data_IF_893805096086
#
_entry.id   IF_893805096086
#
_cell.length_a   1.000
_cell.length_b   1.000
_cell.length_c   1.000
_cell.angle_alpha   90.00
_cell.angle_beta   90.00
_cell.angle_gamma   90.00
#
_symmetry.space_group_name_H-M   'P 1'
#
loop_
_entity.id
_entity.type
_entity.pdbx_description
1 polymer ?
#
# COMPACT_ATOMS: atom_id res chain seq x y z
N UNK A 1 -31.16 -4.62 -33.49
CA UNK A 1 -31.80 -4.07 -32.44
C UNK A 1 -30.45 -2.71 -31.98
N UNK A 2 -30.63 -1.67 -32.13
CA UNK A 2 -29.34 -0.75 -31.24
C UNK A 2 -29.42 -0.60 -30.16
N UNK A 3 -28.82 -1.45 -29.38
CA UNK A 3 -28.82 -1.19 -28.01
C UNK A 3 -27.33 -1.69 -27.53
N UNK A 4 -26.64 -0.14 -26.94
CA UNK A 4 -25.23 -0.67 -26.90
C UNK A 4 -25.22 -0.45 -25.22
N UNK A 5 -26.61 -0.80 -23.98
CA UNK A 5 -26.58 -0.85 -22.77
C UNK A 5 -27.31 -2.26 -22.61
N UNK A 6 -26.61 -3.35 -22.21
CA UNK A 6 -28.01 -3.96 -21.77
C UNK A 6 -27.42 -4.67 -20.31
N UNK A 7 -28.54 -4.80 -19.67
CA UNK A 7 -28.80 -4.81 -18.10
C UNK A 7 -29.46 -6.35 -18.18
N UNK A 8 -28.92 -7.30 -17.59
CA UNK A 8 -29.33 -9.05 -17.19
C UNK A 8 -29.02 -9.13 -16.44
N UNK A 9 -28.37 -8.56 -15.29
CA UNK A 9 -28.36 -8.72 -13.52
C UNK A 9 -29.77 -9.62 -13.05
N UNK A 10 -29.30 -10.93 -11.91
CA UNK A 10 -30.26 -11.23 -11.40
C UNK A 10 -31.48 -12.01 -12.25
N UNK A 11 -30.76 -12.64 -13.43
CA UNK A 11 -31.54 -13.43 -14.12
C UNK A 11 -31.16 -15.33 -13.79
N UNK A 12 -30.68 -15.62 -13.23
CA UNK A 12 -30.12 -16.66 -12.67
C UNK A 12 -29.41 -17.38 -14.15
N UNK A 13 -29.07 -16.55 -14.98
CA UNK A 13 -28.29 -17.20 -15.81
C UNK A 13 -26.96 -18.20 -15.40
N UNK A 14 -26.77 -19.10 -16.04
CA UNK A 14 -25.74 -20.44 -15.57
C UNK A 14 -24.29 -20.42 -16.67
N UNK A 15 -24.82 -19.56 -18.13
CA UNK A 15 -23.77 -19.22 -19.24
C UNK A 15 -24.11 -17.37 -19.73
N UNK A 16 -23.38 -17.43 -19.86
CA UNK A 16 -23.50 -15.61 -20.70
C UNK A 16 -24.52 -16.28 -21.99
N UNK A 17 -25.37 -15.62 -22.05
CA UNK A 17 -26.44 -16.51 -23.09
C UNK A 17 -26.13 -15.29 -24.35
N UNK A 18 -26.23 -16.50 -25.30
CA UNK A 18 -25.84 -16.30 -26.84
C UNK A 18 -26.13 -14.84 -27.32
N UNK A 19 -27.42 -14.48 -26.95
CA UNK A 19 -28.37 -13.81 -27.41
C UNK A 19 -27.35 -12.16 -27.58
N UNK A 20 -26.36 -12.29 -26.87
CA UNK A 20 -25.77 -10.81 -27.12
C UNK A 20 -24.78 -10.57 -28.31
N UNK A 21 -24.59 -12.13 -28.67
CA UNK A 21 -23.83 -11.59 -30.48
C UNK A 21 -24.86 -10.97 -31.19
N UNK A 22 -26.06 -10.81 -30.80
CA UNK A 22 -26.97 -10.15 -31.82
C UNK A 22 -27.35 -8.87 -31.77
N UNK A 23 -26.07 -8.03 -30.83
CA UNK A 23 -26.05 -6.98 -30.37
C UNK A 23 -24.73 -6.04 -30.82
N UNK A 24 -24.94 -5.74 -32.56
CA UNK A 24 -23.45 -5.26 -33.17
C UNK A 24 -22.93 -4.17 -32.28
N UNK A 25 -23.61 -2.73 -31.63
CA UNK A 25 -22.87 -1.84 -31.02
C UNK A 25 -23.01 -2.09 -29.62
N UNK A 26 -22.72 -3.20 -29.15
CA UNK A 26 -22.75 -3.42 -27.59
C UNK A 26 -21.64 -2.72 -27.16
N UNK A 27 -21.70 -1.70 -26.22
CA UNK A 27 -20.67 -1.09 -25.44
C UNK A 27 -20.25 -1.21 -23.52
N UNK A 28 -22.08 -1.50 -23.19
CA UNK A 28 -22.13 -1.97 -22.16
C UNK A 28 -22.87 -3.35 -21.33
N UNK A 29 -22.56 -4.25 -20.28
CA UNK A 29 -23.28 -5.36 -20.18
C UNK A 29 -23.08 -5.75 -18.97
N UNK A 30 -24.19 -6.19 -17.81
CA UNK A 30 -24.41 -5.91 -16.98
C UNK A 30 -24.99 -7.31 -16.47
N UNK A 31 -24.23 -8.56 -15.98
CA UNK A 31 -24.13 -9.76 -15.83
C UNK A 31 -24.30 -10.19 -14.74
N UNK A 32 -24.63 -9.03 -13.35
CA UNK A 32 -24.48 -9.42 -11.89
C UNK A 32 -25.33 -10.49 -11.38
N UNK A 33 -24.78 -11.22 -9.73
CA UNK A 33 -25.90 -11.71 -9.22
C UNK A 33 -26.58 -12.84 -10.61
N UNK A 34 -25.83 -13.78 -11.04
CA UNK A 34 -25.97 -14.66 -11.90
C UNK A 34 -25.04 -16.09 -11.51
N UNK A 35 -25.46 -17.17 -11.63
CA UNK A 35 -24.91 -18.19 -11.63
C UNK A 35 -23.83 -18.50 -12.94
N UNK A 36 -22.94 -17.34 -13.79
CA UNK A 36 -22.21 -17.78 -14.04
C UNK A 36 -20.76 -17.95 -14.07
N UNK A 37 -20.41 -19.12 -14.65
CA UNK A 37 -18.92 -20.05 -14.11
C UNK A 37 -17.65 -19.98 -14.97
N UNK A 38 -18.06 -19.88 -16.48
CA UNK A 38 -17.02 -19.19 -17.49
C UNK A 38 -17.48 -18.25 -18.19
N UNK A 39 -16.70 -16.72 -18.95
CA UNK A 39 -16.76 -15.82 -20.14
C UNK A 39 -16.58 -16.81 -21.02
N UNK A 40 -17.87 -17.15 -22.44
CA UNK A 40 -17.25 -17.64 -23.64
C UNK A 40 -16.27 -16.73 -24.75
N UNK A 41 -15.39 -17.72 -25.11
CA UNK A 41 -14.49 -16.76 -26.18
C UNK A 41 -15.38 -15.77 -26.88
N UNK A 42 -16.58 -16.57 -27.49
CA UNK A 42 -17.61 -14.86 -28.52
C UNK A 42 -17.81 -13.84 -27.74
N UNK A 43 -17.65 -14.30 -26.78
CA UNK A 43 -18.06 -12.55 -25.96
C UNK A 43 -16.77 -11.60 -25.81
N UNK A 44 -15.60 -12.17 -25.77
CA UNK A 44 -14.21 -11.33 -26.51
C UNK A 44 -14.23 -10.90 -27.60
N UNK A 45 -14.96 -11.46 -29.06
CA UNK A 45 -15.07 -10.53 -29.85
C UNK A 45 -15.80 -9.46 -30.20
N UNK A 46 -17.00 -9.15 -28.94
CA UNK A 46 -17.41 -8.14 -28.94
C UNK A 46 -16.64 -6.65 -28.74
N UNK A 47 -15.68 -6.19 -29.45
CA UNK A 47 -14.61 -5.13 -29.59
C UNK A 47 -15.11 -4.38 -29.02
N UNK A 48 -16.52 -3.92 -28.98
CA UNK A 48 -16.86 -2.38 -28.47
C UNK A 48 -17.28 -2.45 -27.35
N UNK A 49 -17.15 -3.28 -26.45
CA UNK A 49 -17.17 -3.62 -25.21
C UNK A 49 -16.69 -2.57 -24.27
N UNK A 50 -17.01 -1.88 -23.40
CA UNK A 50 -16.21 -0.54 -22.64
C UNK A 50 -16.41 -1.02 -21.35
N UNK A 51 -17.58 -1.83 -21.03
CA UNK A 51 -17.99 -1.90 -19.71
C UNK A 51 -18.39 -3.22 -19.24
N UNK A 52 -18.12 -4.50 -18.42
CA UNK A 52 -18.35 -5.62 -18.16
C UNK A 52 -18.11 -5.48 -16.66
N UNK A 53 -19.62 -5.69 -16.14
CA UNK A 53 -19.80 -5.86 -14.85
C UNK A 53 -20.76 -7.75 -14.75
N UNK A 54 -19.69 -8.21 -14.04
CA UNK A 54 -19.86 -9.50 -13.77
C UNK A 54 -19.69 -10.35 -12.31
N UNK A 55 -19.60 -9.10 -11.43
CA UNK A 55 -19.78 -9.23 -9.83
C UNK A 55 -21.27 -10.06 -9.50
N UNK A 56 -20.67 -11.21 -8.69
CA UNK A 56 -21.85 -11.92 -7.86
C UNK A 56 -21.82 -13.65 -8.54
N UNK A 57 -21.15 -14.09 -9.52
CA UNK A 57 -21.33 -14.89 -10.29
C UNK A 57 -19.72 -15.88 -9.42
N UNK A 58 -20.01 -17.41 -9.84
CA UNK A 58 -19.11 -18.13 -10.31
C UNK A 58 -17.76 -18.21 -10.75
N UNK A 59 -17.23 -17.16 -11.32
CA UNK A 59 -16.23 -17.54 -12.52
C UNK A 59 -15.16 -18.09 -11.77
N UNK A 60 -14.32 -18.74 -12.32
CA UNK A 60 -12.97 -19.74 -11.61
C UNK A 60 -11.73 -18.89 -12.37
N UNK A 61 -11.89 -18.13 -13.12
CA UNK A 61 -10.70 -18.08 -13.77
C UNK A 61 -11.12 -16.74 -14.73
N UNK A 62 -10.66 -15.85 -15.22
CA UNK A 62 -10.38 -14.67 -16.64
C UNK A 62 -10.20 -15.18 -17.83
N UNK A 63 -10.76 -14.95 -18.98
CA UNK A 63 -9.46 -16.07 -20.01
C UNK A 63 -8.65 -15.04 -20.32
N UNK A 64 -7.78 -15.91 -20.83
CA UNK A 64 -6.18 -15.24 -21.60
C UNK A 64 -6.65 -14.01 -22.30
N UNK A 65 -7.75 -14.68 -22.96
CA UNK A 65 -7.93 -13.81 -24.71
C UNK A 65 -8.91 -12.22 -24.14
N UNK A 66 -8.81 -11.85 -22.60
CA UNK A 66 -9.68 -10.92 -22.42
C UNK A 66 -8.83 -9.98 -23.21
N UNK A 67 -7.53 -9.53 -23.07
CA UNK A 67 -7.11 -8.32 -23.57
C UNK A 67 -7.78 -7.99 -25.65
N UNK A 68 -8.48 -9.13 -26.01
CA UNK A 68 -9.12 -8.94 -27.02
C UNK A 68 -10.30 -7.53 -26.80
N UNK A 69 -10.29 -7.48 -25.76
CA UNK A 69 -11.30 -6.46 -25.71
C UNK A 69 -10.94 -5.31 -25.29
N UNK A 70 -9.82 -4.54 -26.14
CA UNK A 70 -9.35 -3.28 -26.20
C UNK A 70 -9.64 -1.66 -25.90
N UNK A 71 -11.11 -1.68 -25.97
CA UNK A 71 -12.08 -0.32 -25.69
C UNK A 71 -12.53 -0.66 -24.22
N UNK A 72 -12.00 -1.88 -23.02
CA UNK A 72 -12.69 -1.78 -22.14
C UNK A 72 -11.88 -1.33 -20.92
N UNK A 73 -12.79 0.04 -20.05
CA UNK A 73 -12.78 0.81 -19.44
C UNK A 73 -13.09 0.42 -18.28
N UNK A 74 -14.09 -0.54 -18.01
CA UNK A 74 -14.40 -0.78 -16.65
C UNK A 74 -14.22 -2.57 -16.71
N UNK A 75 -14.27 -2.98 -15.40
CA UNK A 75 -14.15 -4.63 -15.22
C UNK A 75 -14.57 -4.80 -13.95
N UNK A 76 -15.75 -4.97 -13.61
CA UNK A 76 -16.38 -5.67 -12.49
C UNK A 76 -16.49 -7.08 -12.35
N UNK A 77 -15.46 -8.01 -11.67
CA UNK A 77 -15.32 -9.66 -11.13
C UNK A 77 -15.74 -9.87 -9.45
N UNK A 78 -15.95 -8.86 -9.05
CA UNK A 78 -16.04 -9.01 -7.56
C UNK A 78 -16.89 -9.88 -7.16
N UNK A 79 -16.52 -10.70 -5.69
CA UNK A 79 -17.79 -11.54 -5.34
C UNK A 79 -17.76 -12.73 -6.64
N UNK A 80 -16.60 -13.75 -6.60
CA UNK A 80 -16.63 -14.56 -7.37
C UNK A 80 -15.45 -15.84 -6.90
N UNK A 81 -15.04 -16.71 -7.52
CA UNK A 81 -13.82 -17.68 -7.10
C UNK A 81 -12.66 -17.73 -7.74
N UNK A 82 -12.41 -16.49 -8.46
CA UNK A 82 -11.19 -16.16 -9.10
C UNK A 82 -10.03 -16.43 -7.99
N UNK A 83 -9.11 -17.07 -8.45
CA UNK A 83 -7.77 -17.58 -8.12
C UNK A 83 -6.80 -16.68 -8.73
N UNK A 84 -6.57 -16.10 -9.80
CA UNK A 84 -5.22 -15.42 -10.12
C UNK A 84 -6.44 -14.62 -11.10
N UNK A 85 -5.22 -13.91 -12.19
CA UNK A 85 -5.52 -12.87 -12.87
C UNK A 85 -4.35 -13.04 -13.95
N UNK A 86 -5.16 -13.60 -15.21
CA UNK A 86 -4.39 -13.52 -16.70
C UNK A 86 -3.39 -12.29 -16.59
N UNK A 87 -1.89 -13.11 -16.80
CA UNK A 87 -0.93 -11.83 -17.36
C UNK A 87 -1.31 -10.90 -18.53
N UNK A 88 -2.09 -11.10 -19.09
CA UNK A 88 -2.70 -10.55 -20.65
C UNK A 88 -3.60 -9.41 -20.06
N UNK A 89 -3.77 -9.57 -18.76
CA UNK A 89 -4.99 -8.96 -18.39
C UNK A 89 -4.18 -6.86 -18.48
N UNK A 90 -2.74 -6.74 -18.32
CA UNK A 90 -2.15 -5.77 -18.46
C UNK A 90 -2.11 -5.00 -19.78
N UNK A 91 -2.74 -5.85 -20.67
CA UNK A 91 -2.92 -5.45 -22.22
C UNK A 91 -4.36 -4.42 -22.28
N UNK A 92 -5.07 -4.32 -21.24
CA UNK A 92 -6.53 -3.93 -21.36
C UNK A 92 -5.82 -2.20 -21.53
N UNK A 93 -5.53 -1.60 -22.24
CA UNK A 93 -4.15 -0.49 -21.98
C UNK A 93 -5.73 1.11 -22.07
N UNK A 94 -6.70 0.62 -22.07
CA UNK A 94 -8.22 1.70 -21.31
C UNK A 94 -8.96 1.71 -20.51
N UNK A 95 -8.06 0.54 -19.79
CA UNK A 95 -9.23 0.24 -17.81
C UNK A 95 -8.45 1.31 -17.04
N UNK A 96 -10.23 1.85 -16.63
CA UNK A 96 -9.68 2.99 -16.02
C UNK A 96 -10.03 2.85 -14.20
N UNK A 97 -11.40 1.38 -14.25
CA UNK A 97 -11.42 0.79 -13.14
C UNK A 97 -11.58 -0.81 -12.83
N UNK A 98 -10.94 -1.19 -12.08
CA UNK A 98 -10.58 -3.05 -12.01
C UNK A 98 -11.53 -3.40 -10.80
N UNK A 99 -12.25 -3.95 -10.36
CA UNK A 99 -13.13 -4.53 -9.08
C UNK A 99 -12.61 -6.04 -9.07
N UNK A 100 -12.09 -6.54 -8.34
CA UNK A 100 -11.78 -7.87 -8.24
C UNK A 100 -11.43 -8.16 -6.45
N UNK A 101 -12.43 -7.55 -6.22
CA UNK A 101 -12.58 -7.96 -4.48
C UNK A 101 -13.67 -9.33 -4.11
N UNK A 102 -13.32 -9.39 -3.25
CA UNK A 102 -14.01 -10.77 -2.63
C UNK A 102 -14.26 -12.21 -3.68
N UNK A 103 -12.81 -12.48 -3.89
CA UNK A 103 -12.17 -13.51 -4.57
C UNK A 103 -10.92 -14.07 -3.80
N UNK A 104 -10.12 -14.95 -4.42
CA UNK A 104 -9.39 -16.24 -3.37
C UNK A 104 -7.96 -16.00 -4.19
N UNK A 105 -7.37 -14.44 -4.40
CA UNK A 105 -6.31 -14.08 -5.34
C UNK A 105 -5.10 -14.36 -4.18
N UNK A 106 -3.65 -14.53 -4.55
CA UNK A 106 -2.86 -14.23 -3.48
C UNK A 106 -1.56 -13.20 -4.33
N UNK A 107 -2.20 -12.73 -5.30
CA UNK A 107 -0.81 -12.25 -6.31
C UNK A 107 -1.81 -11.00 -7.22
N UNK A 108 -0.81 -10.08 -7.60
CA UNK A 108 -1.40 -9.73 -8.87
C UNK A 108 -0.28 -9.90 -9.94
N UNK A 109 -0.62 -10.10 -11.47
CA UNK A 109 0.17 -10.15 -12.34
C UNK A 109 1.50 -8.79 -12.67
N UNK A 110 2.25 -9.11 -12.75
CA UNK A 110 2.83 -7.92 -12.77
C UNK A 110 3.04 -7.10 -13.81
N UNK A 111 2.52 -7.62 -14.93
CA UNK A 111 2.25 -6.81 -16.53
C UNK A 111 0.58 -5.79 -16.10
N UNK A 112 -0.27 -5.78 -14.73
CA UNK A 112 -0.85 -4.67 -14.28
C UNK A 112 -0.28 -3.91 -13.96
N UNK A 113 1.05 -3.41 -14.00
CA UNK A 113 1.80 -2.33 -14.18
C UNK A 113 1.72 -1.35 -15.67
N UNK A 114 1.22 -2.28 -16.89
CA UNK A 114 0.97 -1.54 -17.67
C UNK A 114 0.27 -0.50 -18.18
N UNK A 115 -1.15 -0.98 -16.85
CA UNK A 115 -2.31 -0.09 -16.82
C UNK A 115 -2.48 1.56 -16.76
N UNK A 116 -1.33 2.23 -17.18
CA UNK A 116 -1.30 3.51 -17.29
C UNK A 116 -2.75 4.61 -17.09
N UNK A 117 -3.57 3.91 -17.37
CA UNK A 117 -4.77 4.45 -17.26
C UNK A 117 -5.83 4.25 -16.12
N UNK A 118 -5.12 3.42 -15.34
CA UNK A 118 -5.82 2.77 -14.20
C UNK A 118 -6.04 3.98 -12.91
N UNK A 119 -7.39 4.42 -12.82
CA UNK A 119 -7.47 5.11 -11.40
C UNK A 119 -8.43 4.92 -10.34
N UNK A 120 -9.25 3.49 -10.71
CA UNK A 120 -9.57 2.62 -9.10
C UNK A 120 -9.27 1.24 -9.21
N UNK A 121 -8.50 0.45 -8.48
CA UNK A 121 -8.21 -0.36 -8.02
C UNK A 121 -9.04 -1.54 -6.40
N UNK A 122 -9.85 -2.20 -6.84
CA UNK A 122 -10.34 -2.48 -5.73
C UNK A 122 -9.71 -4.21 -5.72
N UNK A 123 -9.00 -4.73 -4.35
CA UNK A 123 -8.53 -5.82 -4.38
C UNK A 123 -8.78 -6.35 -2.96
N UNK A 124 -10.06 -5.78 -2.21
CA UNK A 124 -10.25 -6.30 -1.03
C UNK A 124 -10.86 -7.01 -0.65
N UNK A 125 -10.72 -7.81 0.23
CA UNK A 125 -11.71 -9.34 0.65
C UNK A 125 -11.15 -10.65 -0.25
N UNK A 126 -9.51 -10.82 -0.36
CA UNK A 126 -8.41 -11.23 -0.92
C UNK A 126 -7.98 -11.96 -0.10
N UNK A 127 -6.56 -13.04 -0.26
CA UNK A 127 -5.77 -13.56 0.08
C UNK A 127 -4.08 -12.82 -0.09
N UNK A 128 -4.18 -11.87 -0.39
CA UNK A 128 -3.13 -11.12 -0.46
C UNK A 128 -2.01 -11.44 0.85
N UNK A 129 -0.96 -11.66 0.59
CA UNK A 129 0.31 -11.87 1.40
C UNK A 129 1.15 -10.28 1.25
N UNK A 130 1.29 -9.70 0.25
CA UNK A 130 2.21 -8.74 -0.54
C UNK A 130 1.62 -8.11 -1.83
N UNK A 131 1.81 -6.54 -1.96
CA UNK A 131 1.62 -6.06 -3.08
C UNK A 131 2.63 -6.21 -4.26
N UNK A 132 2.83 -5.98 -5.44
CA UNK A 132 3.51 -5.97 -6.03
C UNK A 132 4.63 -4.58 -6.12
N UNK A 133 5.64 -4.47 -6.25
CA UNK A 133 5.91 -2.53 -6.40
C UNK A 133 5.58 -2.07 -7.46
N UNK A 134 5.63 -2.72 -8.61
CA UNK A 134 5.46 -2.89 -9.59
C UNK A 134 4.16 -1.64 -9.70
N UNK A 135 3.01 -1.99 -8.86
CA UNK A 135 1.88 -1.47 -9.07
C UNK A 135 1.91 0.12 -8.90
N UNK A 136 3.34 0.63 -7.85
CA UNK A 136 3.39 2.37 -8.31
C UNK A 136 3.71 2.83 -9.66
N UNK A 137 3.46 1.59 -10.61
CA UNK A 137 3.99 2.54 -11.70
C UNK A 137 2.22 2.74 -12.68
N UNK A 138 1.17 2.59 -12.05
CA UNK A 138 -0.18 2.57 -11.98
C UNK A 138 0.30 4.24 -12.30
N UNK A 139 0.64 5.22 -12.48
CA UNK A 139 0.80 6.68 -12.36
C UNK A 139 -0.69 7.47 -12.67
N UNK A 140 -1.79 6.97 -12.45
CA UNK A 140 -2.93 7.66 -12.42
C UNK A 140 -3.99 6.97 -11.55
N UNK A 141 -3.97 5.81 -10.70
CA UNK A 141 -4.11 5.49 -9.66
C UNK A 141 -4.72 6.47 -8.32
N UNK A 142 -6.18 6.60 -8.23
CA UNK A 142 -6.35 7.72 -7.67
C UNK A 142 -6.96 7.25 -6.36
N UNK A 143 -7.15 6.04 -6.26
CA UNK A 143 -8.68 5.24 -5.24
C UNK A 143 -7.86 3.54 -5.29
N UNK A 144 -6.90 3.22 -4.11
CA UNK A 144 -6.68 1.76 -3.95
C UNK A 144 -7.59 0.98 -2.31
N UNK A 145 -8.05 0.11 -3.00
CA UNK A 145 -8.57 -0.48 -1.91
C UNK A 145 -7.72 -2.18 -1.34
N UNK A 146 -7.63 -2.48 -0.57
CA UNK A 146 -6.83 -3.55 -0.05
C UNK A 146 -6.95 -4.51 1.15
N UNK A 147 -8.03 -3.61 1.62
CA UNK A 147 -8.58 -4.04 3.30
C UNK A 147 -9.40 -5.45 2.93
N UNK A 148 -9.49 -6.01 4.23
CA UNK A 148 -9.86 -7.47 4.24
C UNK A 148 -8.93 -8.52 3.33
N UNK A 149 -7.55 -7.94 3.58
CA UNK A 149 -6.63 -8.85 3.37
C UNK A 149 -5.62 -9.66 4.63
N UNK A 150 -5.87 -10.16 5.49
CA UNK A 150 -5.87 -10.53 6.58
C UNK A 150 -3.99 -11.21 6.80
N UNK A 151 -3.54 -11.41 5.93
CA UNK A 151 -2.34 -11.76 5.52
C UNK A 151 -1.24 -10.99 5.47
N UNK A 152 -1.97 -9.97 5.11
CA UNK A 152 -1.26 -8.65 4.23
C UNK A 152 -0.17 -7.92 5.39
N UNK A 153 0.77 -7.65 5.32
CA UNK A 153 2.03 -7.93 6.48
C UNK A 153 2.33 -6.01 6.26
N UNK A 154 2.76 -6.02 4.78
CA UNK A 154 3.60 -4.73 4.13
C UNK A 154 2.42 -3.82 3.44
N UNK A 155 2.57 -2.92 3.63
CA UNK A 155 2.65 -1.79 1.92
C UNK A 155 3.47 -1.35 1.90
N UNK A 156 3.93 -1.40 0.45
CA UNK A 156 4.49 -0.49 -0.14
C UNK A 156 5.26 0.17 -0.23
N UNK A 157 5.90 1.02 0.28
CA UNK A 157 6.51 2.87 0.34
C UNK A 157 5.63 3.59 -1.07
N UNK A 158 6.14 3.38 -1.96
CA UNK A 158 6.18 3.26 -3.20
C UNK A 158 4.92 3.93 -3.34
N UNK A 159 3.63 2.94 -3.04
CA UNK A 159 2.06 3.21 -3.55
C UNK A 159 1.84 4.76 -2.54
N UNK A 160 2.17 5.22 -1.46
CA UNK A 160 1.94 6.11 -0.88
C UNK A 160 2.58 7.40 -1.51
N UNK A 161 3.75 7.23 -2.57
CA UNK A 161 4.31 8.19 -3.30
C UNK A 161 3.43 8.26 -4.58
N UNK A 162 2.66 7.77 -5.03
CA UNK A 162 1.39 7.98 -6.17
C UNK A 162 1.14 9.23 -6.43
N UNK A 163 1.30 10.02 -7.44
CA UNK A 163 1.39 11.38 -7.62
C UNK A 163 -0.53 11.59 -7.74
N UNK A 164 -1.05 10.90 -7.98
CA UNK A 164 -2.67 10.82 -8.19
C UNK A 164 -3.83 10.25 -6.85
N UNK A 165 -2.82 9.17 -5.86
CA UNK A 165 -3.83 8.81 -4.77
C UNK A 165 -3.83 9.40 -3.45
N UNK A 166 -5.43 9.25 -3.99
CA UNK A 166 -6.30 10.58 -2.80
C UNK A 166 -6.95 9.30 -1.82
N UNK A 167 -7.11 8.34 -2.03
CA UNK A 167 -8.12 7.04 -1.41
C UNK A 167 -7.39 5.54 -1.35
N UNK A 168 -6.46 5.84 0.04
CA UNK A 168 -6.19 4.47 0.65
C UNK A 168 -6.78 3.67 1.78
N UNK A 169 -7.60 2.58 1.61
CA UNK A 169 -7.87 1.50 2.11
C UNK A 169 -7.55 -0.13 2.38
N UNK A 170 -6.76 0.07 3.67
CA UNK A 170 -6.04 -1.32 3.98
C UNK A 170 -6.77 -1.82 5.38
N UNK A 171 -7.93 -1.56 5.74
CA UNK A 171 -8.18 -1.83 6.86
C UNK A 171 -8.74 -3.25 7.23
N UNK A 172 -8.39 -3.94 8.65
CA UNK A 172 -8.66 -5.29 8.43
C UNK A 172 -7.67 -6.18 7.92
N UNK A 173 -6.11 -5.94 8.07
CA UNK A 173 -5.23 -6.27 7.20
C UNK A 173 -4.10 -6.75 8.72
N UNK A 174 -2.77 -7.22 8.16
CA UNK A 174 -1.79 -7.55 9.27
C UNK A 174 -0.53 -6.72 9.53
N UNK A 175 -0.83 -5.05 8.77
CA UNK A 175 0.14 -4.42 8.62
C UNK A 175 0.43 -4.13 10.07
N UNK A 176 2.33 -4.32 10.03
CA UNK A 176 3.18 -4.26 11.16
C UNK A 176 3.40 -2.38 10.85
N UNK A 177 3.23 -1.97 9.89
CA UNK A 177 4.02 -0.48 9.74
C UNK A 177 2.96 0.26 8.85
N UNK A 178 2.74 1.37 9.07
CA UNK A 178 2.05 2.55 8.02
C UNK A 178 3.52 2.94 7.51
N UNK A 179 3.25 3.45 6.01
CA UNK A 179 3.69 4.00 5.07
C UNK A 179 3.95 5.25 5.54
N UNK A 180 5.19 5.85 6.10
CA UNK A 180 5.36 7.10 6.37
C UNK A 180 5.52 8.03 5.04
N UNK A 181 5.73 7.61 4.02
CA UNK A 181 5.81 9.07 3.00
C UNK A 181 4.47 9.11 2.22
N UNK A 182 3.76 9.31 2.45
CA UNK A 182 2.26 9.83 1.99
C UNK A 182 2.37 11.08 0.81
N UNK A 183 1.59 10.96 0.50
CA UNK A 183 1.70 12.32 -0.62
C UNK A 183 0.87 13.10 0.04
N UNK A 184 1.21 14.79 0.10
CA UNK A 184 -0.05 15.25 0.88
C UNK A 184 -1.14 15.72 0.39
N UNK A 185 -2.07 14.68 -0.50
CA UNK A 185 -3.12 15.16 -1.10
C UNK A 185 -3.93 13.57 -0.78
N UNK A 186 -3.19 12.93 0.14
CA UNK A 186 -4.42 11.93 0.46
C UNK A 186 -5.92 12.87 1.27
N UNK A 187 -6.89 12.32 0.90
CA UNK A 187 -8.48 13.08 1.22
C UNK A 187 -8.94 12.35 2.15
N UNK A 188 -8.58 10.50 1.78
CA UNK A 188 -9.78 9.36 2.45
C UNK A 188 -8.50 8.35 3.08
N UNK A 189 -8.54 8.08 4.58
CA UNK A 189 -7.54 6.88 4.70
C UNK A 189 -8.34 6.00 5.75
N UNK A 190 -8.25 4.70 5.50
CA UNK A 190 -8.98 3.66 6.11
C UNK A 190 -7.77 2.63 6.51
N UNK A 191 -6.80 2.63 6.91
CA UNK A 191 -5.75 1.70 7.96
C UNK A 191 -6.00 1.63 9.14
N UNK A 192 -6.75 2.28 10.23
CA UNK A 192 -6.75 2.16 11.10
C UNK A 192 -7.30 0.98 11.87
N UNK A 193 -7.93 0.06 11.36
CA UNK A 193 -8.44 -1.15 11.86
C UNK A 193 -7.29 -1.93 11.56
N UNK A 194 -6.10 -2.08 12.22
CA UNK A 194 -5.03 -2.61 11.69
C UNK A 194 -4.72 -3.01 13.72
N UNK A 195 -4.51 -4.23 13.86
CA UNK A 195 -3.86 -4.50 15.36
C UNK A 195 -2.63 -4.67 15.75
N UNK A 196 -1.63 -5.12 14.31
CA UNK A 196 -0.69 -5.19 14.93
C UNK A 196 0.44 -3.57 14.65
N UNK A 197 -0.74 -2.78 14.61
CA UNK A 197 0.57 -1.02 14.32
C UNK A 197 0.60 -0.38 15.35
N UNK A 198 1.38 -0.32 15.94
CA UNK A 198 1.52 0.17 17.56
C UNK A 198 1.72 1.54 17.57
N UNK A 199 2.06 2.30 16.26
CA UNK A 199 2.30 3.43 16.38
C UNK A 199 1.89 4.27 15.26
N UNK A 200 1.90 5.47 14.89
CA UNK A 200 1.00 6.00 13.58
C UNK A 200 2.25 7.03 13.48
N UNK A 201 2.60 7.48 12.20
CA UNK A 201 3.58 8.32 11.14
C UNK A 201 2.98 9.59 11.53
N UNK A 202 3.54 10.67 11.90
CA UNK A 202 2.78 12.17 11.78
C UNK A 202 1.98 12.54 10.96
N UNK A 203 1.93 12.03 9.96
CA UNK A 203 1.49 12.20 8.79
C UNK A 203 -0.32 11.98 8.70
N UNK A 204 -0.70 11.22 9.58
CA UNK A 204 -1.84 10.37 9.82
C UNK A 204 -2.67 11.32 10.66
N UNK A 205 -1.73 12.10 11.62
CA UNK A 205 -2.89 12.39 12.90
C UNK A 205 -3.64 12.99 12.65
N UNK A 206 -3.99 13.82 11.32
CA UNK A 206 -5.11 14.59 10.93
C UNK A 206 -6.70 13.72 10.59
N UNK A 207 -5.98 12.13 10.29
CA UNK A 207 -7.13 11.27 10.18
C UNK A 207 -7.24 10.68 11.79
N UNK A 208 -6.51 10.43 12.99
CA UNK A 208 -6.44 9.89 13.85
C UNK A 208 -8.33 9.90 15.27
N UNK A 209 -8.10 11.81 14.69
CA UNK A 209 -9.55 11.80 15.68
C UNK A 209 -10.25 11.50 15.42
N UNK A 210 -10.81 10.85 14.57
CA UNK A 210 -12.34 9.93 14.26
C UNK A 210 -12.27 8.43 14.56
N UNK A 211 -10.91 7.87 14.99
CA UNK A 211 -10.84 6.52 15.00
C UNK A 211 -11.35 5.97 16.24
N UNK A 212 -10.87 6.89 17.43
CA UNK A 212 -10.03 6.41 19.16
C UNK A 212 -11.08 6.20 19.73
N UNK A 213 -12.25 6.93 19.69
CA UNK A 213 -13.19 6.45 20.69
C UNK A 213 -13.90 4.96 20.64
N UNK A 214 -13.44 4.31 19.88
CA UNK A 214 -14.00 2.41 20.15
C UNK A 214 -12.69 1.49 19.62
N UNK A 215 -11.46 1.98 20.07
CA UNK A 215 -10.17 0.77 19.97
C UNK A 215 -10.75 0.05 20.87
N UNK A 216 -11.02 -1.29 20.59
CA UNK A 216 -10.48 -2.75 21.40
C UNK A 216 -9.79 -3.08 21.38
N UNK A 217 -8.67 -3.03 22.24
CA UNK A 217 -7.54 -3.94 22.06
C UNK A 217 -7.41 -5.43 22.14
N UNK A 218 -7.24 -5.40 20.84
CA UNK A 218 -7.29 -7.02 20.26
C UNK A 218 -5.69 -7.36 20.11
N UNK A 219 -5.68 -8.63 20.26
CA UNK A 219 -4.20 -9.81 20.86
C UNK A 219 -3.38 -9.28 19.67
N UNK A 220 -1.90 -8.40 19.60
CA UNK A 220 -1.51 -8.67 18.59
C UNK A 220 -1.15 -10.49 17.84
N UNK A 221 -0.96 -9.89 16.69
CA UNK A 221 -0.43 -11.68 15.60
C UNK A 221 1.00 -11.71 16.34
N UNK A 222 1.17 -12.60 16.02
CA UNK A 222 2.62 -13.79 15.83
C UNK A 222 3.20 -12.89 14.91
N UNK A 223 3.92 -11.74 14.81
CA UNK A 223 4.94 -11.37 13.74
C UNK A 223 6.30 -11.94 13.34
N UNK A 224 6.80 -12.68 11.96
CA UNK A 224 8.51 -12.05 11.71
C UNK A 224 8.99 -11.63 12.00
N UNK A 225 10.04 -11.50 13.43
CA UNK A 225 10.48 -10.18 13.96
C UNK A 225 12.01 -10.24 13.15
N UNK A 226 12.43 -11.07 11.62
CA UNK A 226 13.53 -10.94 10.53
C UNK A 226 13.26 -9.17 9.94
N UNK A 227 14.18 -8.65 10.41
CA UNK A 227 14.56 -7.22 9.41
C UNK A 227 13.53 -5.98 10.52
N UNK A 228 12.85 -6.41 11.52
CA UNK A 228 12.52 -5.41 12.70
C UNK A 228 13.10 -5.45 13.89
N UNK A 229 13.52 -4.13 14.41
CA UNK A 229 13.89 -3.81 15.65
C UNK A 229 13.21 -3.40 16.76
N UNK A 230 13.45 -3.50 18.02
CA UNK A 230 13.05 -3.09 19.18
C UNK A 230 13.51 -1.60 19.58
N UNK A 231 12.35 -1.06 19.54
CA UNK A 231 12.60 0.80 20.56
C UNK A 231 11.66 0.45 21.79
N UNK A 232 12.46 0.57 22.87
CA UNK A 232 11.99 0.76 24.10
C UNK A 232 11.73 2.20 24.83
N UNK A 233 10.56 2.66 24.95
CA UNK A 233 10.30 4.04 25.56
C UNK A 233 11.15 3.70 27.11
N UNK A 234 12.12 4.88 27.70
CA UNK A 234 12.35 4.89 29.18
C UNK A 234 11.43 5.10 30.02
N UNK A 235 10.34 5.91 30.04
CA UNK A 235 9.45 6.14 30.73
C UNK A 235 8.36 5.00 31.27
N UNK A 236 7.41 4.33 30.51
CA UNK A 236 6.61 3.27 30.65
C UNK A 236 7.10 2.04 30.18
N UNK A 237 8.39 1.74 29.82
CA UNK A 237 8.84 0.64 29.12
C UNK A 237 7.87 -0.42 28.06
N UNK A 238 7.27 0.88 27.38
CA UNK A 238 7.02 0.36 25.96
C UNK A 238 7.72 -0.13 25.24
N UNK A 239 7.86 -1.15 24.38
CA UNK A 239 8.29 -1.68 23.30
C UNK A 239 7.56 -1.10 22.07
N UNK A 240 8.50 -0.93 20.87
CA UNK A 240 7.80 0.05 19.58
C UNK A 240 8.36 -1.40 18.52
N UNK A 241 7.79 -2.14 17.76
CA UNK A 241 8.57 -2.93 16.85
C UNK A 241 8.80 -1.65 15.42
N UNK A 242 9.64 -1.67 15.08
CA UNK A 242 10.16 -0.70 14.18
C UNK A 242 11.25 -1.50 12.34
N UNK A 243 10.53 -1.11 11.66
CA UNK A 243 11.72 -1.87 10.46
C UNK A 243 12.62 -1.50 10.45
N UNK A 244 13.65 -1.87 10.73
CA UNK A 244 15.65 -2.01 10.44
C UNK A 244 16.21 -0.74 9.49
N UNK A 245 14.74 -0.25 8.70
CA UNK A 245 15.22 1.07 8.01
C UNK A 245 14.98 2.17 8.47
N UNK A 246 14.40 2.16 9.93
CA UNK A 246 14.65 3.13 11.15
C UNK A 246 15.35 2.91 11.83
N UNK A 247 16.36 2.09 11.88
CA UNK A 247 17.63 1.89 13.15
C UNK A 247 18.47 3.13 12.58
N UNK A 248 18.04 4.06 13.34
CA UNK A 248 19.04 5.04 14.16
C UNK A 248 20.27 3.53 13.98
N UNK A 249 21.33 3.45 12.90
CA UNK A 249 22.70 3.53 13.18
C UNK A 249 23.40 3.14 11.30
N UNK A 250 23.28 4.16 11.18
CA UNK A 250 24.58 3.85 9.98
C UNK A 250 25.76 4.37 10.63
N UNK A 251 26.88 4.48 11.39
CA UNK A 251 28.42 4.83 11.57
C UNK A 251 28.30 5.89 10.42
N UNK A 252 28.08 7.06 10.20
CA UNK A 252 28.75 7.88 8.97
C UNK A 252 30.16 7.76 8.91
N UNK A 253 30.89 7.36 7.51
CA UNK A 253 32.06 7.26 8.07
C UNK A 253 32.92 8.41 8.32
N UNK A 254 32.16 9.83 8.84
CA UNK A 254 33.27 10.97 9.09
C UNK A 254 32.13 12.14 9.46
N UNK A 255 32.31 12.90 10.84
CA UNK A 255 32.12 13.56 10.90
C UNK A 255 31.56 15.22 10.35
N UNK A 256 31.94 14.94 9.12
CA UNK A 256 31.88 16.07 8.01
C UNK A 256 30.66 16.06 7.13
N UNK A 257 30.02 15.12 6.99
CA UNK A 257 28.95 14.80 5.67
C UNK A 257 27.95 14.15 6.17
N UNK A 258 26.92 14.09 6.65
CA UNK A 258 25.96 12.92 7.36
C UNK A 258 24.30 12.84 6.63
N UNK A 259 24.19 14.14 5.60
CA UNK A 259 23.32 13.40 3.86
C UNK A 259 24.06 12.40 3.28
N UNK A 260 24.10 11.00 3.29
CA UNK A 260 25.38 10.58 2.66
C UNK A 260 25.14 11.33 1.11
N UNK A 261 26.61 10.96 0.31
CA UNK A 261 26.65 11.02 -1.13
C UNK A 261 25.38 10.16 -1.44
N UNK A 262 25.45 8.92 -1.18
CA UNK A 262 24.15 8.02 -1.39
C UNK A 262 22.92 8.60 -1.54
N UNK A 263 22.29 9.49 -0.49
CA UNK A 263 21.27 10.16 -0.46
C UNK A 263 20.67 11.01 -1.52
N UNK A 264 22.34 11.91 -1.95
CA UNK A 264 22.26 12.98 -2.72
C UNK A 264 22.15 12.09 -4.29
N UNK A 265 23.17 10.84 -4.27
CA UNK A 265 22.90 9.91 -5.61
C UNK A 265 21.51 9.50 -5.44
N UNK A 266 20.73 9.18 -5.15
CA UNK A 266 19.21 8.63 -5.03
C UNK A 266 18.77 9.64 -5.41
N UNK A 267 18.94 10.97 -4.56
CA UNK A 267 17.99 12.17 -5.31
C UNK A 267 18.26 12.74 -6.24
N UNK A 268 19.64 12.36 -7.06
CA UNK A 268 19.49 12.84 -8.33
C UNK A 268 19.19 11.32 -9.55
N UNK A 269 19.21 10.49 -8.78
CA UNK A 269 18.87 8.96 -9.81
C UNK A 269 17.46 9.42 -10.33
N UNK A 270 16.51 9.80 -8.85
CA UNK A 270 15.10 10.06 -8.66
C UNK A 270 14.73 10.49 -9.61
N UNK A 271 15.33 12.04 -10.15
CA UNK A 271 15.14 12.93 -10.92
C UNK A 271 15.95 12.30 -12.32
N UNK A 272 16.82 11.87 -12.71
CA UNK A 272 16.94 11.48 -14.28
C UNK A 272 16.21 10.25 -14.56
N UNK A 273 15.90 9.09 -13.72
CA UNK A 273 15.20 8.39 -13.88
C UNK A 273 13.85 7.96 -14.27
N UNK A 274 13.34 8.71 -15.38
CA UNK A 274 12.16 8.85 -15.64
C UNK A 274 11.40 7.44 -17.20
N UNK A 275 12.55 6.99 -16.83
CA UNK A 275 12.23 5.58 -17.99
C UNK A 275 12.56 4.33 -17.87
N UNK A 276 13.28 4.25 -16.70
CA UNK A 276 14.03 2.48 -16.19
C UNK A 276 14.22 2.95 -14.59
N UNK A 277 13.08 1.93 -14.23
CA UNK A 277 13.12 2.23 -12.48
C UNK A 277 14.70 1.76 -12.04
N UNK A 278 15.59 2.12 -11.10
CA UNK A 278 16.63 2.31 -10.58
C UNK A 278 17.37 0.31 -9.61
N UNK A 279 15.90 -0.27 -9.52
CA UNK A 279 15.57 -1.77 -9.10
C UNK A 279 15.91 -2.55 -10.34
N UNK A 280 15.51 -1.91 -11.36
CA UNK A 280 16.18 -2.86 -12.52
C UNK A 280 17.56 -3.50 -12.69
N UNK A 281 18.60 -3.01 -12.25
CA UNK A 281 20.24 -2.11 -12.55
C UNK A 281 20.80 -3.64 -11.10
N UNK A 282 21.12 -4.66 -12.12
CA UNK A 282 21.81 -6.03 -11.36
C UNK A 282 22.85 -5.12 -10.72
N UNK A 283 23.40 -4.18 -11.40
CA UNK A 283 24.58 -3.64 -10.73
C UNK A 283 24.63 -2.77 -9.52
N UNK A 284 23.18 -2.31 -9.15
CA UNK A 284 23.19 -1.76 -7.64
C UNK A 284 23.33 -2.78 -6.82
N UNK A 285 22.49 -3.63 -7.01
CA UNK A 285 22.90 -4.89 -5.93
C UNK A 285 24.13 -5.58 -5.75
N UNK A 286 24.91 -5.04 -6.51
CA UNK A 286 26.21 -5.63 -5.92
C UNK A 286 27.15 -4.78 -6.14
N UNK A 287 26.89 -3.41 -6.39
CA UNK A 287 27.72 -1.90 -5.33
C UNK A 287 26.76 -1.17 -4.13
N UNK A 288 25.93 -2.02 -3.40
CA UNK A 288 25.61 -1.16 -2.42
C UNK A 288 26.08 -2.47 -1.07
N UNK A 289 26.07 -1.65 -0.21
CA UNK A 289 26.55 -2.48 1.01
C UNK A 289 25.95 -3.10 1.89
N UNK A 290 24.79 -3.19 1.84
CA UNK A 290 23.84 -3.94 2.48
C UNK A 290 22.75 -4.21 2.09
N UNK A 291 22.24 -5.73 1.75
CA UNK A 291 20.70 -6.13 1.41
C UNK A 291 19.70 -5.27 1.22
N UNK A 292 19.68 -4.60 2.48
CA UNK A 292 18.09 -3.96 2.71
C UNK A 292 17.94 -2.45 2.30
N UNK A 293 19.29 -2.23 2.01
CA UNK A 293 19.50 -0.78 1.31
C UNK A 293 19.30 -0.98 -0.51
N UNK A 294 19.52 -1.87 -1.03
CA UNK A 294 18.67 -2.52 -2.09
C UNK A 294 17.06 -2.37 -2.21
N UNK A 295 16.74 -2.84 -0.75
CA UNK A 295 14.95 -2.75 -0.90
C UNK A 295 14.10 -1.36 -0.59
N UNK A 296 15.09 0.01 0.14
CA UNK A 296 15.11 0.84 0.53
C UNK A 296 15.14 1.91 -0.89
N UNK A 297 15.85 1.45 -1.87
CA UNK A 297 16.38 2.14 -2.62
C UNK A 297 14.71 1.73 -3.69
N UNK A 298 14.59 0.34 -3.92
CA UNK A 298 13.42 -0.06 -4.86
C UNK A 298 11.99 0.35 -4.33
N UNK A 299 12.14 0.81 -3.24
CA UNK A 299 10.74 1.18 -2.57
C UNK A 299 10.10 2.62 -2.72
N UNK A 300 11.19 3.35 -3.19
CA UNK A 300 11.25 5.05 -3.05
C UNK A 300 11.09 5.79 -1.48
N UNK A 301 11.06 6.61 -1.52
CA UNK A 301 11.81 7.71 -0.05
C UNK A 301 10.93 7.28 1.11
N UNK A 302 11.39 6.70 1.96
CA UNK A 302 10.75 5.62 3.17
C UNK A 302 9.86 6.99 3.96
N UNK A 303 10.11 8.40 3.74
CA UNK A 303 9.55 9.28 4.61
C UNK A 303 9.83 10.46 3.65
N UNK A 304 8.80 11.21 4.30
CA UNK A 304 9.59 12.97 3.77
C UNK A 304 9.48 13.75 5.55
N UNK A 305 10.04 14.83 5.16
CA UNK A 305 10.47 15.47 7.02
C UNK A 305 9.46 15.74 7.14
N UNK A 306 9.16 15.95 8.36
CA UNK A 306 7.79 16.17 8.66
C UNK A 306 7.75 17.78 9.06
N UNK A 307 9.06 18.67 8.99
CA UNK A 307 9.21 20.05 9.28
C UNK A 307 8.23 20.33 7.94
N UNK A 308 6.79 20.92 8.11
CA UNK A 308 6.21 21.79 6.65
C UNK A 308 7.24 22.50 5.80
N UNK A 309 7.67 23.19 6.23
CA UNK A 309 9.12 24.23 5.56
C UNK A 309 10.39 23.73 5.16
N UNK A 310 10.13 21.98 5.46
CA UNK A 310 11.41 21.64 4.69
C UNK A 310 11.04 20.12 3.58
N UNK A 311 9.80 19.38 3.93
CA UNK A 311 8.89 18.52 3.49
C UNK A 311 9.81 17.34 2.52
N UNK A 312 11.72 17.30 3.13
CA UNK A 312 12.63 16.70 1.57
C UNK A 312 12.29 15.37 1.86
N UNK A 313 12.37 14.69 0.84
CA UNK A 313 12.27 13.61 0.58
C UNK A 313 13.47 12.53 1.27
N UNK A 314 13.02 11.71 1.73
CA UNK A 314 14.08 10.78 3.17
C UNK A 314 13.90 9.33 2.40
N UNK A 315 15.36 8.61 2.05
CA UNK A 315 16.00 7.39 1.59
C UNK A 315 16.14 6.59 2.82
N UNK A 316 17.68 7.09 3.41
CA UNK A 316 18.16 5.85 4.00
C UNK A 316 18.04 6.89 5.63
N UNK A 317 18.94 7.57 5.40
CA UNK A 317 19.33 8.39 6.73
C UNK A 317 18.30 9.40 7.19
N UNK A 318 17.74 9.55 8.42
CA UNK A 318 16.59 10.54 9.24
C UNK A 318 16.76 10.76 10.37
N UNK A 319 16.90 11.53 11.17
CA UNK A 319 16.62 11.69 12.44
C UNK A 319 15.12 11.49 12.87
N UNK A 320 15.38 10.40 13.39
CA UNK A 320 13.54 9.82 13.91
C UNK A 320 13.54 10.31 15.53
N UNK A 321 12.01 10.86 15.65
CA UNK A 321 11.46 10.88 17.14
C UNK A 321 10.22 10.60 17.06
N UNK A 322 9.74 9.96 18.71
CA UNK A 322 8.61 9.63 18.83
C UNK A 322 8.23 10.59 20.08
N UNK A 323 6.85 11.00 19.54
CA UNK A 323 6.37 12.09 20.78
C UNK A 323 4.75 11.72 20.69
N UNK A 324 4.63 12.14 22.15
CA UNK A 324 2.99 11.73 22.76
C UNK A 324 2.73 13.38 22.45
N UNK A 325 1.06 13.07 22.24
CA UNK A 325 0.33 14.40 22.76
C UNK A 325 -0.08 14.70 23.80
N UNK A 326 -0.19 16.08 24.48
CA UNK A 326 -0.62 16.41 25.86
C UNK A 326 -2.00 16.20 26.20
N UNK A 327 -2.27 15.64 27.22
CA UNK A 327 -3.74 15.65 27.63
C UNK A 327 -4.70 14.72 26.78
N UNK A 328 -3.94 13.55 26.00
CA UNK A 328 -4.59 12.52 25.65
C UNK A 328 -4.71 11.30 26.22
N UNK A 329 -5.65 10.67 26.19
CA UNK A 329 -5.65 9.64 27.55
C UNK A 329 -5.10 8.74 26.80
N UNK A 330 -5.32 8.20 25.19
CA UNK A 330 -4.91 6.91 24.15
C UNK A 330 -3.85 6.14 24.64
N UNK A 331 -2.87 7.35 25.21
CA UNK A 331 -1.23 7.07 25.22
C UNK A 331 -0.67 6.71 23.89
N UNK A 332 -1.51 6.67 23.08
CA UNK A 332 -0.88 6.75 21.29
C UNK A 332 0.70 7.61 21.40
N UNK A 333 1.57 6.85 20.91
CA UNK A 333 2.93 6.92 20.14
C UNK A 333 2.79 7.38 18.56
N UNK A 334 2.66 8.31 18.49
CA UNK A 334 3.23 9.07 16.86
C UNK A 334 4.87 9.31 16.91
N UNK A 335 5.16 8.96 15.15
CA UNK A 335 6.61 9.17 14.95
C UNK A 335 6.58 10.26 14.19
N UNK A 336 8.16 10.18 13.59
CA UNK A 336 8.07 11.82 12.88
C UNK A 336 9.91 11.33 12.48
N UNK A 337 9.74 12.18 11.80
CA UNK A 337 11.13 11.99 10.74
C UNK A 337 11.32 13.55 9.85
N UNK A 338 12.84 13.12 10.09
CA UNK A 338 13.27 14.72 9.54
C UNK A 338 14.47 14.42 9.17
N UNK A 339 14.61 15.56 8.61
CA UNK A 339 16.77 15.45 7.15
C UNK A 339 17.67 15.74 8.48
N UNK A 340 17.47 16.78 9.80
CA UNK A 340 18.12 17.01 10.39
C UNK A 340 17.72 17.00 12.21
N UNK A 341 18.85 16.92 12.74
CA UNK A 341 18.44 17.45 14.26
C UNK A 341 17.71 18.81 14.45
N UNK A 342 18.16 19.95 13.40
CA UNK A 342 17.90 21.34 13.25
C UNK A 342 16.23 21.33 13.27
N UNK A 343 15.77 20.72 12.30
CA UNK A 343 14.55 20.07 11.82
C UNK A 343 13.50 19.81 12.73
N UNK A 344 13.89 18.91 13.41
CA UNK A 344 13.19 18.04 14.26
C UNK A 344 12.81 19.08 15.73
N UNK A 345 14.16 19.75 16.28
CA UNK A 345 13.80 21.08 17.48
C UNK A 345 13.09 22.40 16.51
N UNK A 346 13.02 22.11 15.89
CA UNK A 346 12.05 23.69 15.19
C UNK A 346 10.61 23.56 15.07
N UNK A 347 10.53 21.97 14.44
CA UNK A 347 9.31 21.52 14.58
C UNK A 347 8.52 21.16 16.22
N UNK A 348 9.35 20.73 17.00
CA UNK A 348 9.61 20.42 18.51
C UNK A 348 9.01 21.59 18.92
N UNK A 349 9.76 22.78 18.95
CA UNK A 349 9.68 24.47 19.59
C UNK A 349 7.85 24.45 18.79
N UNK A 350 7.98 24.30 17.91
CA UNK A 350 6.44 25.02 17.31
C UNK A 350 5.59 24.13 17.55
N UNK A 351 5.65 23.27 18.07
CA UNK A 351 4.55 22.09 18.76
C UNK A 351 4.43 22.01 20.07
N UNK A 352 5.67 22.29 20.74
CA UNK A 352 6.08 21.96 22.13
C UNK A 352 4.17 22.12 22.89
N UNK A 353 3.22 23.20 22.63
CA UNK A 353 1.98 22.94 23.26
C UNK A 353 1.42 21.77 23.39
N UNK A 354 1.36 21.24 21.91
CA UNK A 354 0.15 19.92 21.79
C UNK A 354 1.25 18.84 22.13
N UNK A 355 2.64 18.63 21.68
CA UNK A 355 3.30 17.50 21.70
C UNK A 355 4.43 17.49 22.83
N UNK A 356 5.21 16.68 23.23
CA UNK A 356 6.21 16.38 23.56
C UNK A 356 7.17 15.33 23.58
N UNK A 357 8.39 15.48 23.51
CA UNK A 357 9.44 14.02 22.95
C UNK A 357 9.54 13.28 24.04
N UNK A 358 9.51 12.30 23.80
CA UNK A 358 9.48 10.80 24.23
C UNK A 358 11.50 10.27 24.56
N UNK A 359 12.10 10.17 25.56
CA UNK A 359 13.33 9.41 25.38
C UNK A 359 13.30 8.13 24.91
N UNK A 360 13.62 7.80 24.14
CA UNK A 360 13.70 5.96 23.68
C UNK A 360 15.03 5.03 23.46
N UNK A 361 15.27 4.45 23.17
CA UNK A 361 16.53 3.68 23.10
C UNK A 361 16.47 2.89 21.95
N UNK A 362 17.45 1.95 21.39
CA UNK A 362 17.37 0.67 20.51
C UNK A 362 17.40 -0.58 21.52
N UNK A 363 16.34 -1.51 21.61
CA UNK A 363 16.75 -2.62 22.65
C UNK A 363 17.12 -3.80 21.54
N UNK A 364 18.03 -4.06 22.16
CA UNK A 364 18.61 -5.45 21.03
C UNK A 364 18.14 -6.65 21.36
N UNK A 365 17.41 -6.97 22.32
CA UNK A 365 16.67 -8.04 22.75
C UNK A 365 15.52 -9.01 21.89
N UNK A 366 15.66 -9.61 20.94
CA UNK A 366 14.84 -11.02 20.70
C UNK A 366 14.33 -11.61 22.00
N UNK A 367 15.13 -11.25 22.99
CA UNK A 367 14.77 -12.31 24.61
C UNK A 367 13.37 -11.80 25.36
N UNK A 368 12.59 -12.54 25.14
CA UNK A 368 11.48 -13.38 25.98
C UNK A 368 11.77 -13.76 27.17
N UNK A 369 12.87 -13.13 28.28
CA UNK A 369 12.87 -13.20 29.10
C UNK A 369 11.63 -12.22 30.11
N UNK A 370 10.77 -12.55 30.51
CA UNK A 370 10.33 -12.28 31.24
C UNK A 370 11.21 -11.97 32.73
N UNK A 371 11.46 -10.47 33.01
CA UNK A 371 11.65 -10.10 33.94
C UNK A 371 10.91 -10.23 34.69
N UNK A 372 9.88 -11.18 35.41
CA UNK A 372 9.68 -11.33 36.91
C UNK A 372 9.97 -11.76 37.47
N UNK A 373 11.70 -11.58 38.16
CA UNK A 373 12.37 -11.48 38.81
C UNK A 373 12.78 -10.52 39.59
N UNK A 374 12.01 -9.68 40.03
CA UNK A 374 12.18 -8.67 41.26
C UNK A 374 10.87 -8.34 42.55
N UNK A 375 11.08 -9.51 43.19
CA UNK A 375 10.42 -9.70 44.40
C UNK A 375 11.44 -10.86 45.02
N UNK A 376 12.92 -10.39 45.55
CA UNK A 376 12.77 -10.71 47.04
C UNK A 376 14.07 -9.94 47.24
#
# INVERSE_FOLDING_TARGET
MNKTILHWSYLNFKDVPMDLFLYEDLEEVYLKENYISVIPKWLLNITTLKFIHLAGNNLSELPVDIYMLENLEFLDVSNNVLKELPNTLGLLLQLQQLNVSGNQLTELPKELSSLRNLEHLNIANNQFRRLPLQLSECVRLNELNVSDNEALLHLPERIANLPMLQSLAADRCALIYLPAALSKFMNHVRIFHNTSVNYIPMIYERFYQNFYDNRQKLTPLSIPKKGLFWVRELENRSRLLLPVGTRKIFPVPSPENQVTLYDDCLHAVEKLNRQTPVYENDALHRLLPEPYMSAHINNGPIARCTTTNCSRCLYTTYYFMVVKRRGSASKQLFTCNFCTQNCALQWLSSNSKKYYQLNWKVSDDDDEHDDDDDND
#
